data_IF_166825738712
#
_entry.id   IF_166825738712
#
_cell.length_a   1.000
_cell.length_b   1.000
_cell.length_c   1.000
_cell.angle_alpha   90.00
_cell.angle_beta   90.00
_cell.angle_gamma   90.00
#
_symmetry.space_group_name_H-M   'P 1'
#
loop_
_entity.id
_entity.type
_entity.pdbx_description
1 polymer ?
#
# COMPACT_ATOMS: atom_id res chain seq x y z
N UNK A 1 5.51 22.08 -27.61
CA UNK A 1 5.50 20.88 -27.25
C UNK A 1 3.98 21.02 -26.57
N UNK A 2 3.62 20.27 -27.19
CA UNK A 2 1.78 19.40 -26.62
C UNK A 2 1.33 19.01 -25.20
N UNK A 3 1.67 19.86 -24.19
CA UNK A 3 0.80 19.34 -23.20
C UNK A 3 -0.32 18.80 -23.09
N UNK A 4 -0.19 17.38 -23.41
CA UNK A 4 -1.66 16.21 -22.61
C UNK A 4 -1.81 16.79 -21.93
N UNK A 5 -2.82 17.22 -21.39
CA UNK A 5 -3.67 17.37 -20.40
C UNK A 5 -4.35 16.02 -19.39
N UNK A 6 -4.28 15.65 -18.92
CA UNK A 6 -4.91 14.02 -18.02
C UNK A 6 -6.33 14.89 -18.09
N UNK A 7 -7.56 14.48 -18.68
CA UNK A 7 -8.63 14.75 -18.28
C UNK A 7 -8.58 13.31 -17.17
N UNK A 8 -9.27 14.03 -15.87
CA UNK A 8 -9.80 13.20 -14.84
C UNK A 8 -11.52 12.59 -15.32
N UNK A 9 -11.32 11.15 -15.20
CA UNK A 9 -12.38 10.01 -15.68
C UNK A 9 -14.01 10.64 -14.52
N UNK A 10 -14.57 11.30 -14.39
CA UNK A 10 -15.75 11.47 -13.54
C UNK A 10 -16.49 9.60 -14.16
N UNK A 11 -17.04 9.23 -13.27
CA UNK A 11 -18.06 8.10 -12.81
C UNK A 11 -19.64 8.83 -12.95
N UNK A 12 -20.26 8.08 -13.79
CA UNK A 12 -22.04 8.84 -13.59
C UNK A 12 -22.54 8.35 -12.52
N UNK A 13 -21.92 7.08 -11.87
CA UNK A 13 -22.82 6.50 -10.93
C UNK A 13 -23.51 7.19 -9.92
N UNK A 14 -23.11 8.71 -9.57
CA UNK A 14 -23.51 8.99 -8.66
C UNK A 14 -24.60 10.39 -8.52
N UNK A 15 -25.53 10.02 -9.68
CA UNK A 15 -27.06 10.27 -10.03
C UNK A 15 -28.46 9.67 -9.87
N UNK A 16 -27.96 8.14 -9.69
CA UNK A 16 -28.48 7.40 -9.88
C UNK A 16 -29.35 6.81 -8.25
N UNK A 17 -28.77 7.30 -7.32
CA UNK A 17 -28.70 6.90 -5.92
C UNK A 17 -29.90 7.61 -4.92
N UNK A 18 -30.71 8.37 -5.90
CA UNK A 18 -31.96 9.55 -5.75
C UNK A 18 -33.18 8.64 -6.05
N UNK A 19 -33.40 7.28 -6.09
CA UNK A 19 -34.89 6.34 -6.04
C UNK A 19 -34.77 5.23 -5.24
N UNK A 20 -35.30 5.28 -4.17
CA UNK A 20 -36.16 4.44 -3.53
C UNK A 20 -36.47 4.58 -1.82
N UNK A 21 -36.95 5.36 -1.51
CA UNK A 21 -37.96 5.11 0.15
C UNK A 21 -39.19 4.25 -0.41
N UNK A 22 -39.79 3.08 -0.02
CA UNK A 22 -40.54 2.82 0.50
C UNK A 22 -40.67 2.36 1.37
N UNK A 23 -41.87 2.59 2.48
CA UNK A 23 -42.04 2.49 3.78
C UNK A 23 -42.04 0.77 4.73
N UNK A 24 -41.78 0.99 6.07
CA UNK A 24 -41.82 0.21 6.56
C UNK A 24 -42.35 -0.73 7.28
N UNK A 25 -41.69 -2.10 7.74
CA UNK A 25 -42.34 -3.28 8.11
C UNK A 25 -41.57 -3.88 8.99
N UNK A 26 -42.36 -4.22 10.27
CA UNK A 26 -41.70 -4.51 11.54
C UNK A 26 -41.00 -5.67 11.79
N UNK A 27 -39.95 -6.19 12.33
CA UNK A 27 -39.69 -6.97 12.92
C UNK A 27 -38.56 -8.05 11.99
N UNK A 28 -37.37 -7.26 10.90
CA UNK A 28 -36.13 -7.83 10.57
C UNK A 28 -35.17 -6.50 10.63
N UNK A 29 -34.89 -5.87 12.13
CA UNK A 29 -34.53 -4.61 11.37
C UNK A 29 -32.55 -4.83 12.65
N UNK A 30 -32.13 -6.01 12.84
CA UNK A 30 -30.87 -5.87 13.49
C UNK A 30 -30.21 -6.30 12.11
N UNK A 31 -29.97 -7.27 11.31
CA UNK A 31 -29.43 -7.49 10.32
C UNK A 31 -29.26 -7.00 8.80
N UNK A 32 -29.53 -6.07 8.79
CA UNK A 32 -29.70 -4.49 7.91
C UNK A 32 -29.18 -3.16 8.61
N UNK A 33 -28.71 -3.24 9.53
CA UNK A 33 -27.64 -2.17 10.01
C UNK A 33 -26.19 -1.76 9.54
N UNK A 34 -26.21 -0.90 8.60
CA UNK A 34 -25.09 -0.83 8.10
C UNK A 34 -24.32 -0.10 8.98
N UNK A 35 -23.05 -0.04 9.11
CA UNK A 35 -21.94 0.87 9.71
C UNK A 35 -20.67 1.22 8.65
N UNK A 36 -20.13 2.87 8.93
CA UNK A 36 -18.72 2.90 8.11
C UNK A 36 -17.76 1.85 9.48
N UNK A 37 -17.02 0.89 8.69
CA UNK A 37 -15.83 0.81 10.27
C UNK A 37 -14.28 0.88 8.85
N UNK A 38 -13.38 0.88 10.07
CA UNK A 38 -12.23 1.68 9.02
C UNK A 38 -10.78 0.30 9.30
N UNK A 39 -9.93 0.11 8.28
CA UNK A 39 -9.72 -0.87 7.82
C UNK A 39 -8.40 -0.91 8.82
N UNK A 40 -8.09 -1.91 9.49
CA UNK A 40 -6.82 -1.73 10.81
C UNK A 40 -5.53 -2.21 9.45
N UNK A 41 -5.66 -2.59 8.45
CA UNK A 41 -4.41 -2.47 7.41
C UNK A 41 -4.30 -1.46 6.69
N UNK A 42 -5.09 -0.77 6.16
CA UNK A 42 -5.04 0.07 4.47
C UNK A 42 -5.37 1.37 5.47
N UNK A 43 -6.28 1.15 6.16
CA UNK A 43 -7.49 2.61 6.98
C UNK A 43 -8.32 2.52 5.85
N UNK A 44 -8.74 1.97 4.63
CA UNK A 44 -9.79 2.45 4.44
C UNK A 44 -11.56 2.43 4.91
N UNK A 45 -12.44 3.17 4.83
CA UNK A 45 -13.91 2.96 5.18
C UNK A 45 -14.35 2.44 4.06
N UNK A 46 -14.98 1.35 4.58
CA UNK A 46 -16.04 0.52 4.30
C UNK A 46 -17.42 0.40 4.76
N UNK A 47 -19.25 -0.01 4.36
CA UNK A 47 -19.82 0.20 4.68
C UNK A 47 -20.35 -1.29 4.98
N UNK A 48 -20.37 -1.92 5.93
CA UNK A 48 -21.17 -2.97 6.15
C UNK A 48 -21.16 -3.30 7.33
N UNK A 49 -22.77 -4.49 7.49
CA UNK A 49 -23.66 -5.03 8.25
C UNK A 49 -22.68 -4.98 9.55
N UNK A 50 -23.12 -4.59 10.70
CA UNK A 50 -22.70 -5.53 11.95
C UNK A 50 -22.36 -6.90 12.11
N UNK A 51 -22.87 -7.31 11.78
CA UNK A 51 -22.91 -8.91 11.44
C UNK A 51 -22.03 -9.29 10.81
N UNK A 52 -21.51 -8.51 9.76
CA UNK A 52 -20.51 -9.07 8.69
C UNK A 52 -19.07 -8.92 9.56
N UNK A 53 -19.39 -7.38 9.92
CA UNK A 53 -18.12 -6.80 10.81
C UNK A 53 -17.33 -7.56 12.12
N UNK A 54 -18.44 -8.48 12.65
CA UNK A 54 -18.39 -9.56 13.58
C UNK A 54 -17.48 -10.66 12.93
N UNK A 55 -17.66 -11.49 11.64
CA UNK A 55 -17.64 -12.46 11.47
C UNK A 55 -15.93 -12.55 10.85
N UNK A 56 -15.76 -11.25 9.99
CA UNK A 56 -14.54 -10.78 9.51
C UNK A 56 -13.44 -10.27 11.00
N UNK A 57 -13.60 -9.66 11.66
CA UNK A 57 -13.11 -9.72 13.26
C UNK A 57 -12.88 -10.85 13.58
N UNK A 58 -13.78 -11.79 14.13
CA UNK A 58 -13.42 -13.50 14.49
C UNK A 58 -12.47 -14.10 13.74
N UNK A 59 -12.43 -13.94 12.39
CA UNK A 59 -11.47 -14.70 11.30
C UNK A 59 -10.25 -13.96 11.31
N UNK A 60 -9.69 -12.73 11.89
CA UNK A 60 -8.75 -12.04 11.46
C UNK A 60 -8.37 -11.29 13.10
N UNK A 61 -7.87 -12.39 14.53
CA UNK A 61 -7.38 -11.98 15.54
C UNK A 61 -8.37 -10.85 16.25
N UNK A 62 -9.72 -10.52 15.74
CA UNK A 62 -10.46 -9.29 16.24
C UNK A 62 -10.14 -8.40 15.88
N UNK A 63 -9.29 -8.30 14.88
CA UNK A 63 -9.23 -6.97 13.97
C UNK A 63 -10.53 -6.86 12.68
N UNK A 64 -11.12 -5.74 11.94
CA UNK A 64 -11.73 -5.55 11.09
C UNK A 64 -10.77 -5.18 10.08
N UNK A 65 -10.96 -5.53 8.84
CA UNK A 65 -10.40 -5.80 8.26
C UNK A 65 -11.34 -5.77 6.35
N UNK A 66 -11.15 -4.68 5.39
CA UNK A 66 -11.79 -4.53 4.37
C UNK A 66 -11.80 -6.01 3.60
N UNK A 67 -12.65 -5.60 2.31
CA UNK A 67 -12.80 -7.27 1.72
C UNK A 67 -11.68 -7.51 0.81
N UNK A 68 -10.94 -6.45 0.35
CA UNK A 68 -9.70 -6.57 -0.28
C UNK A 68 -8.60 -7.27 0.80
N UNK A 69 -8.70 -6.48 1.88
CA UNK A 69 -7.24 -6.94 2.79
C UNK A 69 -7.42 -7.92 3.52
N UNK A 70 -9.09 -8.64 3.50
CA UNK A 70 -8.98 -9.70 4.05
C UNK A 70 -8.47 -11.16 3.18
N UNK A 71 -9.17 -10.92 1.78
CA UNK A 71 -8.31 -12.07 0.74
C UNK A 71 -6.44 -11.74 0.05
N UNK A 72 -5.95 -10.67 0.88
CA UNK A 72 -4.97 -10.44 0.94
C UNK A 72 -4.15 -11.54 2.06
N UNK A 73 -4.67 -11.30 2.81
CA UNK A 73 -4.05 -11.78 4.56
C UNK A 73 -4.46 -13.16 4.32
N UNK A 74 -5.45 -13.49 3.46
CA UNK A 74 -5.52 -15.09 3.32
C UNK A 74 -4.52 -15.59 2.50
N UNK A 75 -4.23 -15.48 1.40
CA UNK A 75 -3.33 -15.41 0.37
C UNK A 75 -1.84 -15.71 1.17
N UNK A 76 -1.86 -14.73 1.70
CA UNK A 76 -0.09 -14.66 2.12
C UNK A 76 -0.37 -16.01 3.11
N UNK A 77 -1.32 -16.37 4.01
CA UNK A 77 -1.37 -17.45 4.77
C UNK A 77 -0.94 -18.94 4.31
N UNK A 78 -2.13 -18.96 2.83
CA UNK A 78 -1.66 -19.60 2.22
C UNK A 78 -0.61 -20.00 1.31
N UNK A 79 0.48 -19.14 1.24
CA UNK A 79 1.74 -19.01 0.28
C UNK A 79 2.84 -19.11 1.38
N UNK A 80 2.75 -18.89 2.57
CA UNK A 80 3.46 -19.09 3.31
C UNK A 80 3.02 -19.84 4.75
N UNK A 81 2.65 -21.47 4.36
CA UNK A 81 1.99 -22.35 5.40
C UNK A 81 2.64 -22.03 6.87
N UNK A 82 2.19 -22.56 7.62
CA UNK A 82 2.20 -22.34 9.36
C UNK A 82 2.52 -20.39 9.82
N UNK A 83 2.43 -19.98 8.83
CA UNK A 83 1.84 -17.88 9.68
C UNK A 83 0.87 -18.22 10.37
N UNK A 84 0.83 -17.59 11.09
CA UNK A 84 -0.02 -17.13 12.75
C UNK A 84 -0.98 -16.33 11.82
N UNK A 85 -2.03 -16.06 11.93
CA UNK A 85 -3.28 -15.04 11.67
C UNK A 85 -3.01 -13.69 11.93
N UNK A 86 -2.28 -13.34 12.90
CA UNK A 86 -2.29 -11.87 13.73
C UNK A 86 -0.58 -11.80 12.60
N UNK A 87 0.09 -12.78 12.59
CA UNK A 87 1.35 -12.59 11.74
C UNK A 87 1.28 -12.09 10.39
N UNK A 88 0.55 -12.47 9.91
CA UNK A 88 -0.33 -12.36 8.53
C UNK A 88 -0.78 -11.29 8.08
N UNK A 89 -1.66 -10.30 9.35
CA UNK A 89 -2.08 -9.47 9.26
C UNK A 89 -0.94 -8.53 9.79
N UNK A 90 -0.15 -8.36 10.18
CA UNK A 90 0.97 -7.26 11.07
C UNK A 90 1.93 -7.15 9.79
N UNK A 91 2.16 -8.22 9.14
CA UNK A 91 3.06 -8.10 7.64
C UNK A 91 2.42 -7.39 6.45
N UNK A 92 0.50 -8.15 6.48
CA UNK A 92 0.09 -7.07 5.57
C UNK A 92 -0.03 -5.53 5.52
N UNK A 93 -0.30 -5.56 7.05
CA UNK A 93 -0.45 -3.98 7.56
C UNK A 93 0.61 -2.85 7.44
N UNK A 94 1.90 -3.18 7.67
CA UNK A 94 3.30 -3.33 7.22
C UNK A 94 3.42 -2.67 5.73
N UNK A 95 2.76 -3.65 4.69
CA UNK A 95 3.01 -3.26 3.82
C UNK A 95 2.00 -2.63 2.67
N UNK A 96 0.85 -2.10 3.58
CA UNK A 96 0.04 -1.23 3.57
C UNK A 96 0.30 0.26 3.60
N UNK A 97 0.79 0.36 4.61
CA UNK A 97 1.37 1.46 5.47
C UNK A 97 2.80 1.92 4.51
N UNK A 98 3.82 1.27 3.94
CA UNK A 98 4.83 1.42 3.15
C UNK A 98 3.76 2.30 1.69
N UNK A 99 3.05 1.18 1.22
CA UNK A 99 2.37 1.44 -0.09
C UNK A 99 1.76 3.07 0.17
N UNK A 100 0.66 2.97 1.65
CA UNK A 100 0.23 4.40 1.32
C UNK A 100 1.23 5.79 1.60
N UNK A 101 2.40 5.46 2.37
CA UNK A 101 3.51 6.62 2.74
C UNK A 101 3.83 7.07 1.39
N UNK A 102 4.47 6.15 0.84
CA UNK A 102 4.25 6.47 -1.36
C UNK A 102 3.46 7.18 -1.83
N UNK A 103 2.31 6.49 -1.61
CA UNK A 103 1.12 7.05 -2.25
C UNK A 103 0.79 8.16 -1.93
N UNK A 104 0.87 8.79 -0.76
CA UNK A 104 0.21 10.10 -0.29
C UNK A 104 1.67 10.74 -0.41
N UNK A 105 2.51 10.52 -0.09
CA UNK A 105 4.23 11.75 -0.07
C UNK A 105 5.13 10.99 -1.49
N UNK A 106 4.55 11.32 -2.81
CA UNK A 106 5.53 10.22 -3.67
C UNK A 106 7.14 10.88 -3.93
N UNK A 107 6.84 12.44 -3.76
CA UNK A 107 8.33 13.18 -3.81
C UNK A 107 9.00 13.03 -2.75
N UNK A 108 8.40 12.82 -1.45
CA UNK A 108 9.45 12.82 0.19
C UNK A 108 9.74 10.69 -0.28
N UNK A 109 8.73 10.03 -0.83
CA UNK A 109 9.27 9.06 -0.20
C UNK A 109 10.67 8.97 -1.51
N UNK A 110 10.21 9.22 -2.98
CA UNK A 110 11.40 9.39 -3.83
C UNK A 110 12.80 9.99 -3.24
N UNK A 111 12.58 11.04 -2.42
CA UNK A 111 13.89 11.29 -1.65
C UNK A 111 14.42 10.68 -0.56
N UNK A 112 13.52 10.20 -0.31
CA UNK A 112 14.03 8.79 1.01
C UNK A 112 15.08 7.94 0.61
N UNK A 113 14.34 7.50 -1.03
CA UNK A 113 14.89 6.21 -1.47
C UNK A 113 16.12 6.50 -2.13
N UNK A 114 16.30 8.14 -2.54
CA UNK A 114 17.43 8.57 -3.19
C UNK A 114 18.32 8.67 -1.70
N UNK A 115 18.26 9.40 -0.89
CA UNK A 115 19.25 9.60 0.59
C UNK A 115 19.46 7.92 0.77
N UNK A 116 18.80 7.20 0.73
CA UNK A 116 19.09 5.83 0.87
C UNK A 116 20.11 5.20 0.30
N UNK A 117 20.01 5.03 -1.58
CA UNK A 117 21.12 4.66 -2.61
C UNK A 117 22.05 5.99 -2.19
N UNK A 118 22.71 6.68 -1.66
CA UNK A 118 23.83 7.80 -1.39
C UNK A 118 24.48 7.03 -0.24
N UNK A 119 23.63 6.57 0.93
CA UNK A 119 24.17 6.34 1.73
C UNK A 119 24.78 4.65 1.78
N UNK A 120 23.98 4.03 1.63
CA UNK A 120 24.48 2.00 0.30
C UNK A 120 25.69 2.55 -0.40
N UNK A 121 25.50 3.13 -0.85
CA UNK A 121 26.89 3.77 -2.10
C UNK A 121 27.91 3.86 -1.13
N UNK A 122 27.99 5.29 -0.69
CA UNK A 122 28.90 5.30 0.18
C UNK A 122 29.52 4.59 1.25
N UNK A 123 28.98 3.51 2.09
CA UNK A 123 29.19 2.42 2.63
C UNK A 123 30.21 1.87 2.04
N UNK A 124 29.48 0.86 0.89
CA UNK A 124 30.34 0.38 -0.40
C UNK A 124 31.78 0.40 -0.45
N UNK A 125 31.48 2.28 -0.56
CA UNK A 125 33.28 2.76 -1.05
C UNK A 125 33.88 2.72 0.41
N UNK A 126 33.44 2.72 1.34
CA UNK A 126 34.54 2.62 2.74
C UNK A 126 34.70 0.80 2.52
N UNK A 127 34.16 0.22 2.57
CA UNK A 127 34.44 -1.28 2.80
C UNK A 127 35.12 -1.64 1.26
N UNK A 128 35.21 -0.98 0.39
CA UNK A 128 36.06 -1.32 -1.08
C UNK A 128 37.32 -0.44 -0.26
N UNK A 129 37.54 0.81 0.72
CA UNK A 129 38.52 1.58 0.66
C UNK A 129 40.12 0.83 1.20
N UNK A 130 39.04 -0.23 1.89
CA UNK A 130 40.40 -1.05 2.93
C UNK A 130 40.99 -1.98 1.63
N UNK A 131 41.03 -2.52 0.23
CA UNK A 131 41.38 -2.75 -0.90
C UNK A 131 41.98 -0.96 -1.61
N UNK A 132 42.37 -0.93 -1.03
CA UNK A 132 43.37 0.13 -2.29
C UNK A 132 42.92 0.43 -3.43
N UNK A 133 41.62 1.62 -4.04
CA UNK A 133 41.59 1.57 -5.41
C UNK A 133 43.14 1.86 -6.32
N UNK A 134 43.31 0.74 -7.03
CA UNK A 134 44.33 0.79 -8.16
C UNK A 134 43.59 1.25 -9.65
N UNK A 135 42.75 2.76 -9.32
CA UNK A 135 42.42 3.98 -10.86
C UNK A 135 44.07 4.40 -11.00
N UNK A 136 44.55 2.86 -12.06
CA UNK A 136 45.44 3.92 -12.55
C UNK A 136 45.28 4.85 -13.74
N UNK A 137 45.22 6.30 -13.70
CA UNK A 137 45.07 7.18 -14.50
C UNK A 137 45.25 6.68 -15.76
N UNK A 138 44.24 6.64 -16.97
CA UNK A 138 44.83 6.10 -17.98
C UNK A 138 45.01 7.16 -19.13
N UNK A 139 46.24 7.19 -19.07
CA UNK A 139 46.95 8.46 -20.30
C UNK A 139 45.97 8.36 -21.32
N UNK A 140 45.12 8.90 -22.26
CA UNK A 140 44.60 9.51 -23.27
C UNK A 140 46.18 9.65 -24.05
N UNK A 141 46.18 8.93 -25.45
CA UNK A 141 46.62 8.58 -26.24
C UNK A 141 46.51 10.06 -27.15
N UNK A 142 46.38 11.40 -26.63
CA UNK A 142 46.20 12.18 -27.84
C UNK A 142 47.32 12.52 -28.43
N UNK A 143 47.90 12.60 -30.03
CA UNK A 143 48.92 13.16 -30.06
C UNK A 143 48.88 14.50 -30.16
N UNK A 144 49.81 15.51 -30.08
CA UNK A 144 50.21 17.06 -30.48
C UNK A 144 50.16 16.86 -32.06
N UNK A 145 49.51 17.91 -32.05
CA UNK A 145 49.79 18.28 -33.88
C UNK A 145 50.33 19.60 -33.58
N UNK A 146 51.10 19.46 -34.59
CA UNK A 146 52.14 20.34 -35.01
C UNK A 146 51.26 21.33 -36.30
#
# INVERSE_FOLDING_TARGET
>A
MSEKCIRRAISDVSAESQRMTIEEGDTRSEATQVEQSRCECCGFMEECTASYIQLVSYSHSGKWVCGICSEAVKERIKRVPRTAMEEALSSHKDLCERFNTTRLNPKLSLTMTMRELARRSAHQRNDHSSMKPRIGRTSSCAPRIE
#
